data_IF_538792333393
#
_entry.id   IF_538792333393
#
_cell.length_a   1.000
_cell.length_b   1.000
_cell.length_c   1.000
_cell.angle_alpha   90.00
_cell.angle_beta   90.00
_cell.angle_gamma   90.00
#
_symmetry.space_group_name_H-M   'P 1'
#
loop_
_entity.id
_entity.type
_entity.pdbx_description
1 polymer ?
#
# COMPACT_ATOMS: atom_id res chain seq x y z
N UNK A 1 -45.55 -28.08 61.07
CA UNK A 1 -44.78 -26.84 61.06
C UNK A 1 -43.97 -27.26 59.67
N UNK A 2 -44.56 -26.39 58.87
CA UNK A 2 -43.63 -26.35 57.73
C UNK A 2 -43.13 -26.21 56.95
N UNK A 3 -41.62 -26.45 56.34
CA UNK A 3 -40.15 -25.91 56.32
C UNK A 3 -40.74 -25.86 54.58
N UNK A 4 -40.81 -24.69 54.51
CA UNK A 4 -40.79 -23.83 52.61
C UNK A 4 -39.13 -24.10 52.32
N UNK A 5 -39.00 -24.98 50.92
CA UNK A 5 -37.30 -25.19 50.52
C UNK A 5 -37.55 -24.11 49.61
N UNK A 6 -36.89 -22.80 49.50
CA UNK A 6 -36.79 -21.91 48.60
C UNK A 6 -35.97 -22.47 47.17
N UNK A 7 -36.11 -22.69 46.27
CA UNK A 7 -35.29 -22.84 45.13
C UNK A 7 -34.63 -22.10 44.56
N UNK A 8 -33.30 -21.43 44.25
CA UNK A 8 -32.71 -20.33 44.05
C UNK A 8 -32.54 -20.55 42.70
N UNK A 9 -32.91 -20.21 41.57
CA UNK A 9 -32.52 -20.79 40.39
C UNK A 9 -31.44 -19.86 39.90
N UNK A 10 -29.97 -20.53 39.95
CA UNK A 10 -28.75 -19.13 39.23
C UNK A 10 -29.63 -19.59 37.52
N UNK A 11 -29.35 -18.57 37.05
CA UNK A 11 -29.77 -18.44 35.29
C UNK A 11 -28.37 -17.81 34.97
N UNK A 12 -27.17 -18.80 34.85
CA UNK A 12 -25.68 -18.34 34.05
C UNK A 12 -26.01 -17.50 32.90
N UNK A 13 -25.96 -16.54 33.09
CA UNK A 13 -25.81 -15.63 31.29
C UNK A 13 -24.80 -16.00 30.58
N UNK A 14 -24.77 -16.54 29.60
CA UNK A 14 -23.58 -16.75 29.01
C UNK A 14 -23.33 -15.57 27.92
N UNK A 15 -22.47 -14.80 28.47
CA UNK A 15 -21.94 -13.77 27.32
C UNK A 15 -21.15 -14.52 26.06
N UNK A 16 -22.38 -14.85 24.71
CA UNK A 16 -21.58 -15.06 24.04
C UNK A 16 -20.81 -14.03 23.48
N UNK A 17 -19.38 -13.66 23.53
CA UNK A 17 -18.60 -13.03 23.22
C UNK A 17 -18.61 -13.19 21.71
N UNK A 18 -19.31 -12.91 20.64
CA UNK A 18 -18.96 -12.58 19.23
C UNK A 18 -17.79 -11.78 19.38
N UNK A 19 -16.47 -12.71 19.36
CA UNK A 19 -15.34 -12.09 18.51
C UNK A 19 -15.47 -10.95 17.03
N UNK A 20 -15.30 -10.16 17.04
CA UNK A 20 -15.27 -9.34 15.82
C UNK A 20 -14.18 -10.29 14.58
N UNK A 21 -15.49 -10.46 13.70
CA UNK A 21 -15.16 -11.41 12.59
C UNK A 21 -13.86 -10.91 12.23
N UNK A 22 -12.83 -11.31 11.86
CA UNK A 22 -11.70 -10.27 11.45
C UNK A 22 -12.23 -10.22 9.81
N UNK A 23 -12.34 -8.92 9.67
CA UNK A 23 -12.65 -8.60 8.06
C UNK A 23 -11.30 -9.25 7.47
N UNK A 24 -11.36 -10.15 6.81
CA UNK A 24 -10.34 -10.72 5.71
C UNK A 24 -10.40 -9.20 4.86
N UNK A 25 -8.89 -9.05 4.59
CA UNK A 25 -8.58 -7.82 3.70
C UNK A 25 -9.62 -7.69 2.55
N UNK A 26 -10.75 -7.23 2.29
CA UNK A 26 -11.36 -7.33 1.02
C UNK A 26 -10.81 -7.18 0.42
N UNK A 27 -9.59 -6.60 -0.43
CA UNK A 27 -8.99 -6.00 -1.08
C UNK A 27 -7.40 -6.21 -1.16
N UNK A 28 -6.63 -6.56 -2.10
CA UNK A 28 -5.01 -6.67 -1.95
C UNK A 28 -4.72 -4.88 -2.57
N UNK A 29 -4.29 -4.26 -2.28
CA UNK A 29 -4.03 -3.26 -3.36
C UNK A 29 -2.84 -3.26 -4.07
N UNK A 30 -3.22 -3.10 -5.48
CA UNK A 30 -2.53 -3.22 -6.77
C UNK A 30 -2.16 -1.99 -7.66
N UNK A 31 -0.44 -2.16 -7.96
CA UNK A 31 -0.28 -0.86 -8.59
C UNK A 31 1.37 -1.10 -9.02
N UNK A 32 1.37 -0.09 -9.13
CA UNK A 32 3.06 0.55 -9.62
C UNK A 32 4.13 0.92 -8.92
N UNK A 33 5.11 0.83 -9.12
CA UNK A 33 6.41 1.75 -8.73
C UNK A 33 7.21 1.67 -9.94
N UNK A 34 7.11 3.14 -10.73
CA UNK A 34 7.80 3.70 -11.79
C UNK A 34 8.39 5.10 -11.66
N UNK A 35 8.92 5.71 -10.91
CA UNK A 35 9.28 7.07 -10.38
C UNK A 35 10.26 8.00 -11.85
N UNK A 36 10.66 7.15 -12.34
CA UNK A 36 10.85 7.90 -13.88
C UNK A 36 10.00 8.23 -14.98
N UNK A 37 8.64 7.00 -14.69
CA UNK A 37 7.96 7.14 -16.03
C UNK A 37 6.27 8.01 -15.58
N UNK A 38 6.57 7.44 -13.94
CA UNK A 38 4.47 7.68 -13.58
C UNK A 38 4.81 9.50 -12.66
N UNK A 39 5.92 9.66 -12.57
CA UNK A 39 6.39 11.43 -11.43
C UNK A 39 7.18 12.37 -12.75
N UNK A 40 8.55 11.59 -13.10
CA UNK A 40 9.41 12.64 -13.53
C UNK A 40 9.11 12.67 -15.15
N UNK A 41 8.89 12.00 -16.18
CA UNK A 41 8.71 11.93 -17.50
C UNK A 41 7.77 13.20 -17.87
N UNK A 42 7.50 13.67 -18.98
CA UNK A 42 6.99 14.97 -19.27
C UNK A 42 5.49 14.15 -19.97
N UNK A 43 5.48 13.20 -19.97
CA UNK A 43 4.19 12.48 -20.72
C UNK A 43 3.68 11.93 -19.24
N UNK A 44 4.06 12.18 -17.99
CA UNK A 44 3.51 11.28 -16.61
C UNK A 44 2.34 11.38 -16.12
N UNK A 45 1.30 12.40 -16.90
CA UNK A 45 -0.35 12.24 -16.64
C UNK A 45 -0.87 11.46 -17.77
N UNK A 46 -0.92 11.02 -18.48
CA UNK A 46 -0.71 10.26 -19.66
C UNK A 46 -0.66 8.75 -19.45
N UNK A 47 0.32 9.13 -18.60
CA UNK A 47 0.93 7.56 -18.27
C UNK A 47 0.19 6.45 -16.61
N UNK A 48 -0.17 7.82 -16.08
CA UNK A 48 -0.71 7.63 -14.72
C UNK A 48 -2.53 7.22 -15.40
N UNK A 49 -3.04 8.18 -16.25
CA UNK A 49 -4.14 7.66 -17.15
C UNK A 49 -3.95 6.26 -17.51
N UNK A 50 -2.89 5.97 -18.32
CA UNK A 50 -2.93 4.42 -18.67
C UNK A 50 -3.14 3.22 -17.31
N UNK A 51 -2.03 3.57 -16.32
CA UNK A 51 -2.03 3.16 -15.30
C UNK A 51 -3.83 2.62 -14.54
N UNK A 52 -4.04 3.70 -14.39
CA UNK A 52 -5.26 3.73 -14.10
C UNK A 52 -6.08 3.01 -14.65
N UNK A 53 -6.41 2.94 -15.68
CA UNK A 53 -7.03 2.11 -16.84
C UNK A 53 -6.82 0.76 -16.85
N UNK A 54 -5.72 0.13 -16.10
CA UNK A 54 -5.14 -0.89 -15.73
C UNK A 54 -6.42 -1.56 -14.67
N UNK A 55 -7.15 -0.94 -14.34
CA UNK A 55 -7.28 -1.22 -12.57
C UNK A 55 -6.41 -1.10 -11.44
N UNK A 56 -5.54 -0.20 -11.88
CA UNK A 56 -4.69 -0.30 -10.38
C UNK A 56 -4.79 0.64 -9.37
N UNK A 57 -4.78 0.18 -8.05
CA UNK A 57 -5.45 1.21 -7.10
C UNK A 57 -4.79 1.78 -6.38
N UNK A 58 -3.22 1.53 -6.56
CA UNK A 58 -2.02 2.12 -5.53
C UNK A 58 -0.97 2.90 -6.62
N UNK A 59 -0.15 4.00 -6.61
CA UNK A 59 1.40 4.05 -6.87
C UNK A 59 2.03 3.98 -5.80
N UNK A 60 3.68 3.46 -5.73
CA UNK A 60 4.44 3.70 -5.15
C UNK A 60 5.37 4.48 -5.81
N UNK A 61 6.08 5.16 -4.52
CA UNK A 61 7.45 6.50 -4.86
C UNK A 61 8.11 6.91 -3.98
N UNK A 62 9.26 7.03 -3.94
CA UNK A 62 10.31 7.51 -3.40
C UNK A 62 10.24 8.89 -3.23
N UNK A 63 10.43 9.00 -1.51
CA UNK A 63 10.73 9.95 -1.29
C UNK A 63 12.36 10.13 -0.53
N UNK A 64 13.20 10.37 -1.64
CA UNK A 64 14.39 10.72 -0.88
C UNK A 64 15.05 11.59 -0.37
N UNK A 65 15.13 11.35 1.02
CA UNK A 65 15.26 12.83 2.04
C UNK A 65 15.79 13.51 1.69
N UNK A 66 17.49 13.05 0.91
CA UNK A 66 18.62 13.75 1.03
C UNK A 66 18.50 14.86 -0.80
N UNK A 67 16.89 14.21 -1.24
CA UNK A 67 17.05 15.60 -2.75
C UNK A 67 15.40 15.93 -2.02
N UNK A 68 14.79 15.83 -1.52
CA UNK A 68 13.57 16.44 -0.68
C UNK A 68 14.23 17.37 0.35
N UNK A 69 15.46 17.27 0.98
CA UNK A 69 16.13 18.44 2.23
C UNK A 69 17.52 18.79 1.58
N UNK A 70 18.25 18.66 0.59
CA UNK A 70 19.63 19.21 0.10
C UNK A 70 19.95 20.09 1.15
N UNK A 71 19.27 21.11 1.67
CA UNK A 71 19.90 21.88 2.97
C UNK A 71 18.98 21.42 3.92
N UNK A 72 19.64 22.14 5.52
CA UNK A 72 19.05 21.65 6.73
C UNK A 72 17.63 22.66 6.33
N UNK A 73 16.49 22.40 6.90
CA UNK A 73 15.56 22.94 7.27
C UNK A 73 15.65 23.65 8.63
N UNK A 74 15.30 25.14 8.40
CA UNK A 74 15.26 26.00 9.79
C UNK A 74 14.32 25.56 10.85
N UNK A 75 12.84 25.02 10.12
CA UNK A 75 12.17 24.03 11.30
C UNK A 75 11.27 23.01 10.55
N UNK A 76 12.57 22.01 10.83
CA UNK A 76 12.36 20.74 10.30
C UNK A 76 11.22 19.69 10.44
N UNK A 77 10.06 20.09 11.22
CA UNK A 77 9.20 19.67 11.26
C UNK A 77 7.78 20.60 10.86
N UNK A 78 7.95 21.65 10.33
CA UNK A 78 7.18 22.50 9.18
C UNK A 78 6.98 21.67 7.85
N UNK A 79 5.91 20.82 7.59
CA UNK A 79 5.31 20.72 6.48
C UNK A 79 5.57 21.43 5.02
N UNK A 80 5.76 22.80 5.29
CA UNK A 80 6.05 23.72 4.60
C UNK A 80 7.37 24.33 4.54
N UNK A 81 8.29 24.15 5.31
CA UNK A 81 9.80 24.77 5.35
C UNK A 81 10.57 25.32 4.08
N UNK A 82 10.75 26.41 3.82
CA UNK A 82 11.15 26.24 1.95
C UNK A 82 12.45 25.58 1.84
N UNK A 83 12.99 24.99 2.68
CA UNK A 83 14.12 23.64 2.17
C UNK A 83 13.92 22.76 1.70
N UNK A 84 12.24 22.36 2.00
CA UNK A 84 11.88 20.81 1.74
C UNK A 84 11.68 21.28 -0.14
N UNK A 85 11.81 20.39 -0.81
CA UNK A 85 11.50 20.33 -2.45
C UNK A 85 10.78 19.08 -2.59
N UNK A 86 9.54 19.18 -2.65
CA UNK A 86 8.04 18.11 -2.28
C UNK A 86 7.16 18.48 -3.64
N UNK A 87 7.59 19.54 -4.81
CA UNK A 87 6.50 20.17 -5.78
C UNK A 87 6.46 18.88 -6.60
N UNK A 88 7.15 17.69 -6.92
CA UNK A 88 6.74 16.86 -7.92
C UNK A 88 6.43 15.51 -7.19
N UNK A 89 6.67 15.22 -5.72
CA UNK A 89 5.43 14.44 -5.39
C UNK A 89 4.45 14.96 -4.77
N UNK A 90 4.15 16.08 -4.96
CA UNK A 90 2.88 17.00 -4.51
C UNK A 90 1.90 16.65 -5.72
N UNK A 91 2.56 16.98 -6.96
CA UNK A 91 1.95 16.76 -7.85
C UNK A 91 1.51 15.10 -8.52
N UNK A 92 2.18 14.37 -8.08
CA UNK A 92 2.04 12.93 -8.00
C UNK A 92 0.74 12.56 -7.16
N UNK A 93 0.81 12.98 -6.16
CA UNK A 93 -0.20 12.65 -4.90
C UNK A 93 -1.20 12.85 -5.10
N UNK A 94 -1.72 14.24 -6.14
CA UNK A 94 -2.76 14.56 -6.60
C UNK A 94 -2.84 14.48 -7.65
N UNK A 95 -2.62 13.55 -8.81
CA UNK A 95 -2.71 12.90 -10.11
C UNK A 95 -3.34 11.67 -9.71
N UNK A 96 -2.74 10.43 -9.06
CA UNK A 96 -2.59 9.63 -8.40
C UNK A 96 -3.65 9.50 -7.84
N UNK A 97 -4.54 10.31 -6.61
CA UNK A 97 -5.66 10.05 -6.37
C UNK A 97 -6.77 10.74 -7.21
N UNK A 98 -6.77 11.73 -7.86
CA UNK A 98 -7.56 12.23 -8.41
C UNK A 98 -7.95 10.91 -9.73
N UNK A 99 -7.44 9.66 -9.84
CA UNK A 99 -7.49 9.01 -10.68
C UNK A 99 -7.57 7.47 -9.75
N UNK A 100 -7.99 7.93 -8.34
CA UNK A 100 -8.74 6.62 -7.70
C UNK A 100 -7.28 5.54 -6.95
N UNK A 101 -6.09 6.01 -7.35
CA UNK A 101 -5.25 5.10 -6.72
C UNK A 101 -4.98 6.22 -5.29
N UNK A 102 -4.40 5.11 -4.73
CA UNK A 102 -3.86 4.93 -3.26
C UNK A 102 -2.08 5.72 -3.42
N UNK A 103 -1.46 6.31 -2.68
CA UNK A 103 -0.34 6.51 -2.50
C UNK A 103 0.45 5.87 -1.40
N UNK A 104 1.89 5.12 -1.91
CA UNK A 104 2.81 4.74 -0.94
C UNK A 104 3.99 5.76 -1.42
N UNK A 105 4.19 5.97 -0.26
CA UNK A 105 5.30 7.58 0.29
C UNK A 105 6.38 6.19 0.60
N UNK A 106 7.82 5.53 0.18
CA UNK A 106 8.40 5.22 0.68
C UNK A 106 9.76 6.16 1.37
N UNK A 107 10.34 6.37 2.63
CA UNK A 107 11.00 7.46 2.39
C UNK A 107 12.55 6.91 2.71
N UNK A 108 13.66 7.09 2.14
CA UNK A 108 14.59 6.64 2.05
C UNK A 108 16.08 7.82 1.93
N UNK A 109 17.21 7.39 2.42
CA UNK A 109 18.28 8.19 1.59
C UNK A 109 18.87 9.70 2.52
N UNK A 110 19.86 9.82 3.25
CA UNK A 110 20.15 10.54 4.18
C UNK A 110 20.83 11.63 3.58
N UNK A 111 20.42 12.70 3.86
CA UNK A 111 21.22 13.91 3.30
C UNK A 111 22.51 14.49 3.75
N UNK A 112 23.71 14.46 2.95
CA UNK A 112 25.07 14.52 3.84
C UNK A 112 25.00 15.62 5.02
N UNK A 113 23.90 16.42 5.05
CA UNK A 113 24.48 17.50 6.14
C UNK A 113 23.86 16.87 7.38
N UNK A 114 23.42 15.73 7.40
CA UNK A 114 22.96 15.01 8.63
C UNK A 114 23.47 13.58 8.82
N UNK A 115 24.64 13.16 7.69
CA UNK A 115 25.05 11.93 8.38
C UNK A 115 26.65 11.96 8.16
N UNK A 116 26.91 13.02 8.94
CA UNK A 116 28.65 13.57 8.38
C UNK A 116 29.05 13.39 6.82
N UNK A 117 28.55 13.71 6.03
CA UNK A 117 28.95 13.86 4.63
C UNK A 117 28.70 13.12 3.64
N UNK A 118 28.70 11.58 4.20
CA UNK A 118 28.70 10.81 3.63
C UNK A 118 27.43 10.13 2.64
N UNK A 119 26.97 8.92 2.32
CA UNK A 119 26.65 9.17 0.89
C UNK A 119 25.09 8.79 1.43
N UNK A 120 24.24 8.63 0.54
CA UNK A 120 22.78 8.90 1.25
C UNK A 120 22.20 7.39 1.98
N UNK A 121 22.89 6.22 1.78
CA UNK A 121 22.61 4.90 1.88
C UNK A 121 23.46 4.83 3.32
N UNK A 122 24.32 5.48 3.79
CA UNK A 122 24.01 5.93 5.61
C UNK A 122 23.49 6.40 6.06
N UNK A 123 22.76 5.63 7.80
CA UNK A 123 21.83 6.53 8.49
C UNK A 123 22.23 7.71 9.46
N UNK A 124 21.64 8.65 9.29
CA UNK A 124 21.77 9.73 10.37
C UNK A 124 22.71 9.69 11.28
N UNK A 125 23.45 10.55 11.93
CA UNK A 125 24.02 10.52 12.99
C UNK A 125 23.17 11.26 14.13
N UNK A 126 22.17 12.00 13.93
CA UNK A 126 21.31 12.25 15.00
C UNK A 126 19.81 11.73 14.44
N UNK A 127 19.27 10.37 14.63
CA UNK A 127 17.57 9.81 14.36
C UNK A 127 16.26 11.07 14.40
N UNK A 128 16.65 12.24 15.52
CA UNK A 128 15.67 13.01 15.96
C UNK A 128 15.91 14.19 14.37
N UNK A 129 16.41 13.70 13.86
CA UNK A 129 16.42 14.89 12.29
C UNK A 129 15.69 13.60 11.41
N UNK A 130 15.28 12.67 11.22
CA UNK A 130 14.69 12.01 10.55
C UNK A 130 13.31 11.74 10.95
N UNK A 131 13.12 11.90 12.13
CA UNK A 131 11.73 11.91 12.77
C UNK A 131 11.19 13.11 12.54
N UNK A 132 12.12 14.35 12.49
CA UNK A 132 11.72 15.21 12.04
C UNK A 132 10.73 15.56 10.68
N UNK A 133 11.86 15.20 9.96
CA UNK A 133 11.55 15.23 8.34
C UNK A 133 10.16 14.41 7.98
N UNK A 134 10.57 13.04 9.00
CA UNK A 134 8.78 12.26 8.63
C UNK A 134 7.85 12.96 9.09
N UNK A 135 7.79 13.09 10.13
CA UNK A 135 6.82 14.27 10.86
C UNK A 135 6.51 15.07 9.79
N UNK A 136 7.41 16.12 9.25
CA UNK A 136 6.70 17.32 8.26
C UNK A 136 6.39 16.64 6.64
N UNK A 137 6.59 15.28 6.68
CA UNK A 137 6.34 14.86 5.18
C UNK A 137 5.24 14.11 5.39
N UNK A 138 4.59 13.63 6.54
CA UNK A 138 3.47 12.86 6.89
C UNK A 138 2.12 14.14 7.24
N UNK A 139 2.99 14.94 7.92
CA UNK A 139 1.90 16.20 8.18
C UNK A 139 1.77 16.98 6.71
N UNK A 140 2.41 17.25 5.90
CA UNK A 140 2.14 17.47 4.67
C UNK A 140 0.99 17.21 3.85
N UNK A 141 0.96 15.51 3.76
CA UNK A 141 -0.09 14.66 3.67
C UNK A 141 -0.54 14.15 4.62
N UNK A 142 -1.22 15.15 5.23
CA UNK A 142 -2.05 14.62 6.65
C UNK A 142 -3.48 14.65 5.67
N UNK A 143 -3.72 15.29 5.12
CA UNK A 143 -5.28 16.25 4.83
C UNK A 143 -5.69 17.19 5.03
N UNK A 144 -4.94 17.42 6.30
CA UNK A 144 -5.70 19.14 6.68
C UNK A 144 -4.95 19.99 6.23
N UNK A 145 -4.73 20.21 5.03
CA UNK A 145 -4.42 21.34 4.41
C UNK A 145 -4.65 21.18 2.89
N UNK A 146 -5.49 22.51 2.19
CA UNK A 146 -5.70 22.33 1.12
C UNK A 146 -5.09 22.42 -0.30
N UNK A 147 -5.62 21.60 -1.00
CA UNK A 147 -4.07 20.90 -2.20
C UNK A 147 -3.20 20.24 -1.57
N UNK A 148 -3.41 19.64 -0.61
CA UNK A 148 -2.21 18.42 0.00
C UNK A 148 -3.12 17.15 0.87
N UNK A 149 -3.77 16.19 -0.10
CA UNK A 149 -4.52 14.97 0.07
C UNK A 149 -3.66 13.75 1.13
N UNK A 150 -4.32 13.49 1.79
CA UNK A 150 -4.55 12.69 2.47
C UNK A 150 -3.65 11.03 2.35
N UNK A 151 -2.35 10.96 2.25
CA UNK A 151 -1.20 9.55 2.25
C UNK A 151 -1.85 8.54 3.27
N UNK A 152 -2.20 7.65 2.92
CA UNK A 152 -2.42 6.81 3.98
C UNK A 152 -1.20 5.79 4.01
N UNK A 153 -0.41 5.44 2.72
CA UNK A 153 1.07 4.57 3.44
C UNK A 153 2.14 4.82 3.16
N UNK A 154 2.50 4.44 3.84
CA UNK A 154 4.79 5.16 4.53
C UNK A 154 5.06 3.52 4.35
N UNK A 155 5.85 3.60 3.56
CA UNK A 155 7.35 2.69 3.40
C UNK A 155 8.80 3.52 4.36
N UNK A 156 9.30 2.39 5.08
CA UNK A 156 10.54 2.74 5.60
C UNK A 156 11.99 1.85 5.27
N UNK A 157 12.26 2.88 4.31
CA UNK A 157 13.66 2.83 4.00
C UNK A 157 13.19 2.07 2.82
N UNK A 158 14.50 1.57 1.68
CA UNK A 158 14.73 0.84 0.33
C UNK A 158 15.45 -0.28 0.99
N UNK A 159 15.38 -1.73 0.66
CA UNK A 159 16.06 -2.74 0.77
C UNK A 159 17.20 -2.91 1.70
N UNK A 160 16.70 -2.66 2.93
CA UNK A 160 17.44 -2.23 3.49
C UNK A 160 18.80 -3.43 4.22
N UNK A 161 18.08 -4.58 3.69
CA UNK A 161 19.02 -5.81 4.17
C UNK A 161 21.05 -5.85 2.76
N UNK A 162 20.45 -5.06 1.96
CA UNK A 162 21.49 -4.18 1.08
C UNK A 162 21.99 -3.25 0.99
N UNK A 163 23.50 -3.19 1.09
CA UNK A 163 24.92 -1.85 1.25
C UNK A 163 24.53 -0.89 0.64
N UNK A 164 24.28 -1.28 -0.65
CA UNK A 164 23.33 -0.17 -1.70
C UNK A 164 22.67 0.86 -1.04
N UNK A 165 21.89 0.50 0.03
CA UNK A 165 20.64 1.46 0.16
C UNK A 165 20.61 1.61 1.69
N UNK A 166 21.28 0.24 2.76
CA UNK A 166 21.53 0.45 3.78
C UNK A 166 23.12 -0.30 4.04
N UNK A 167 24.16 1.13 4.53
CA UNK A 167 25.88 0.72 5.01
C UNK A 167 25.79 1.24 6.34
N UNK A 168 26.54 0.55 6.86
CA UNK A 168 27.41 -0.79 6.71
C UNK A 168 26.13 -1.64 7.02
N UNK A 169 26.70 -2.76 6.30
CA UNK A 169 25.89 -3.94 6.53
C UNK A 169 26.54 -4.86 7.85
N UNK A 170 27.95 -4.77 7.68
CA UNK A 170 28.94 -5.07 8.92
C UNK A 170 29.39 -4.25 9.59
N UNK A 171 30.15 -4.74 10.30
CA UNK A 171 31.05 -4.01 10.69
C UNK A 171 32.55 -4.64 10.96
N UNK A 172 33.57 -3.79 11.59
CA UNK A 172 35.26 -4.20 11.28
C UNK A 172 35.43 -5.46 11.25
N UNK A 173 34.61 -6.06 12.25
CA UNK A 173 35.40 -7.58 12.25
C UNK A 173 34.31 -8.58 11.76
N UNK A 174 33.47 -7.87 10.89
CA UNK A 174 32.22 -8.74 9.96
C UNK A 174 30.79 -9.12 11.20
N UNK A 175 30.82 -8.70 11.60
CA UNK A 175 29.41 -8.86 12.88
C UNK A 175 28.83 -8.13 11.82
N UNK A 176 27.23 -8.49 11.56
CA UNK A 176 26.06 -7.94 11.07
C UNK A 176 25.26 -7.21 11.99
N UNK A 177 24.96 -5.89 11.44
CA UNK A 177 24.73 -4.45 11.81
C UNK A 177 23.92 -3.45 11.58
N UNK A 178 23.74 -3.94 10.66
CA UNK A 178 22.66 -3.08 9.66
C UNK A 178 20.99 -3.32 10.23
N UNK A 179 20.81 -4.73 10.34
CA UNK A 179 19.72 -4.76 11.09
C UNK A 179 19.35 -3.59 12.51
N UNK A 180 20.70 -3.46 13.38
CA UNK A 180 20.29 -2.54 14.49
C UNK A 180 20.15 -1.26 14.02
N UNK A 181 21.53 -0.69 13.14
CA UNK A 181 20.75 0.22 12.65
C UNK A 181 19.53 0.89 12.14
N UNK A 182 18.86 0.19 11.04
CA UNK A 182 17.88 0.08 11.01
C UNK A 182 16.60 -0.05 11.76
N UNK A 183 16.84 -0.52 12.97
CA UNK A 183 15.74 -0.71 13.98
C UNK A 183 15.64 1.05 14.77
N UNK A 184 17.02 1.66 15.01
CA UNK A 184 16.83 2.93 15.22
C UNK A 184 16.26 3.69 14.60
N UNK A 185 16.51 3.34 13.19
CA UNK A 185 15.80 4.63 11.60
C UNK A 185 14.40 4.12 11.84
N UNK A 186 13.98 3.11 11.86
CA UNK A 186 12.42 2.84 11.66
C UNK A 186 11.70 2.95 12.89
N UNK A 187 12.23 3.50 14.50
CA UNK A 187 11.96 3.54 15.57
C UNK A 187 11.19 5.19 15.22
N UNK A 188 12.47 5.97 14.64
CA UNK A 188 12.49 7.07 14.51
C UNK A 188 11.08 7.75 13.49
N UNK A 189 11.48 7.10 12.27
CA UNK A 189 11.17 7.54 11.40
C UNK A 189 9.30 7.29 11.49
N UNK A 190 9.44 5.45 12.38
CA UNK A 190 7.69 5.84 12.45
C UNK A 190 7.15 6.50 13.33
N UNK A 191 7.85 7.33 14.48
CA UNK A 191 7.53 8.25 15.81
C UNK A 191 6.95 9.28 14.88
N UNK A 192 7.97 10.03 13.80
CA UNK A 192 7.64 11.30 12.93
C UNK A 192 6.68 10.74 12.38
N UNK A 193 6.09 9.66 11.30
CA UNK A 193 4.94 9.76 10.41
C UNK A 193 3.92 9.88 11.58
N UNK A 194 3.90 8.88 12.71
CA UNK A 194 2.60 8.68 13.66
C UNK A 194 1.86 10.31 13.73
N UNK A 195 3.11 10.97 14.32
CA UNK A 195 3.50 12.61 14.90
C UNK A 195 2.27 13.02 13.99
N UNK A 196 2.88 13.35 12.58
CA UNK A 196 2.63 14.01 11.62
C UNK A 196 1.12 13.71 10.88
N UNK A 197 0.83 12.66 10.91
CA UNK A 197 -0.49 11.58 10.42
C UNK A 197 -0.77 10.30 11.49
N UNK A 198 -1.38 10.25 12.38
CA UNK A 198 -1.78 9.12 13.30
C UNK A 198 -2.38 8.24 12.32
N UNK A 199 -3.11 8.71 11.47
CA UNK A 199 -3.39 7.40 10.77
C UNK A 199 -3.22 6.76 10.01
N UNK A 200 -2.48 7.22 9.13
CA UNK A 200 -1.16 6.83 8.34
C UNK A 200 -0.58 5.43 8.83
N UNK A 201 -0.40 4.88 7.54
CA UNK A 201 -0.28 3.00 8.16
C UNK A 201 1.61 3.15 7.64
N UNK A 202 2.21 2.36 8.46
CA UNK A 202 3.69 2.63 8.16
C UNK A 202 4.44 1.17 8.31
N UNK A 203 4.53 0.78 7.75
CA UNK A 203 5.91 -0.95 7.00
C UNK A 203 7.11 -0.65 7.39
N UNK A 204 8.03 -1.24 8.01
CA UNK A 204 9.03 -1.57 7.78
C UNK A 204 9.65 -2.92 7.07
N UNK A 205 10.86 -3.19 7.08
CA UNK A 205 11.42 -4.43 6.40
C UNK A 205 11.93 -3.30 5.09
N UNK A 206 11.37 -3.57 4.10
CA UNK A 206 11.72 -3.02 3.01
C UNK A 206 12.55 -4.05 2.67
N UNK A 207 12.28 -5.23 2.72
CA UNK A 207 13.84 -5.98 1.86
C UNK A 207 13.71 -6.78 0.71
N UNK A 208 14.61 -6.89 0.03
CA UNK A 208 15.45 -7.57 -0.83
C UNK A 208 14.96 -9.05 -0.87
N UNK A 209 14.90 -10.39 -1.91
CA UNK A 209 14.63 -11.19 -1.67
C UNK A 209 15.45 -12.37 -1.08
N UNK A 210 17.19 -11.69 -1.01
CA UNK A 210 18.15 -12.18 -1.05
C UNK A 210 19.69 -11.42 -0.47
N UNK A 211 20.34 -12.50 -0.16
CA UNK A 211 21.27 -11.67 0.46
C UNK A 211 22.42 -13.21 0.93
N UNK A 212 23.28 -12.77 1.50
CA UNK A 212 24.80 -13.25 2.04
C UNK A 212 25.23 -12.59 3.30
N UNK A 213 24.99 -13.79 4.43
CA UNK A 213 25.17 -13.04 5.94
C UNK A 213 26.49 -13.04 6.31
N UNK A 214 27.37 -12.94 5.63
CA UNK A 214 28.90 -12.76 5.44
C UNK A 214 29.48 -11.88 4.21
N UNK A 215 30.80 -11.44 4.43
CA UNK A 215 31.20 -10.28 3.50
C UNK A 215 32.34 -11.64 2.72
N UNK A 216 32.17 -11.30 1.62
CA UNK A 216 32.60 -11.42 0.32
C UNK A 216 33.81 -10.76 -0.60
N UNK A 217 34.92 -10.87 -0.53
CA UNK A 217 35.71 -9.37 -1.21
C UNK A 217 34.84 -9.53 -2.86
N UNK A 218 35.69 -8.05 -3.16
CA UNK A 218 34.98 -7.55 -4.49
C UNK A 218 33.37 -7.86 -4.40
N UNK A 219 32.32 -7.90 -3.76
CA UNK A 219 30.95 -8.71 -3.98
C UNK A 219 30.06 -7.21 -3.13
N UNK A 220 28.99 -6.26 -3.50
CA UNK A 220 29.32 -5.82 -2.06
C UNK A 220 28.30 -6.07 -1.22
N UNK A 221 28.10 -5.60 0.02
CA UNK A 221 27.58 -6.38 1.54
C UNK A 221 26.28 -6.33 1.27
N UNK A 222 25.74 -7.59 1.97
CA UNK A 222 24.29 -8.12 2.13
C UNK A 222 23.89 -8.93 3.03
N UNK A 223 23.14 -8.89 4.05
CA UNK A 223 22.12 -10.01 4.57
C UNK A 223 20.69 -9.90 4.27
N UNK A 224 21.12 -11.51 4.03
CA UNK A 224 19.69 -12.78 3.65
C UNK A 224 18.35 -11.94 4.69
N UNK A 225 17.65 -12.13 3.77
CA UNK A 225 16.02 -10.90 4.65
C UNK A 225 15.31 -11.59 5.76
N UNK A 226 15.92 -13.15 6.03
CA UNK A 226 15.57 -13.67 7.35
C UNK A 226 16.10 -14.14 8.33
N UNK A 227 17.43 -13.44 7.98
CA UNK A 227 18.89 -12.69 9.15
C UNK A 227 18.54 -11.78 9.35
N UNK A 228 18.46 -11.10 8.19
CA UNK A 228 17.67 -9.58 8.63
C UNK A 228 16.58 -8.56 9.41
N UNK A 229 15.36 -9.67 9.22
CA UNK A 229 14.31 -9.31 10.28
C UNK A 229 14.37 -10.30 11.68
N UNK A 230 14.89 -11.43 11.60
CA UNK A 230 15.40 -11.88 12.95
C UNK A 230 15.96 -10.88 13.58
N UNK A 231 17.08 -10.45 13.73
CA UNK A 231 18.23 -9.26 14.02
C UNK A 231 17.83 -8.15 13.93
N UNK A 232 16.53 -7.84 13.67
CA UNK A 232 15.74 -6.62 13.60
C UNK A 232 14.92 -6.58 15.24
N UNK A 233 14.22 -7.87 14.94
CA UNK A 233 13.24 -8.16 16.18
C UNK A 233 14.33 -7.78 17.51
N UNK A 234 15.23 -8.86 17.24
CA UNK A 234 16.41 -9.19 18.48
C UNK A 234 16.95 -7.53 18.79
N UNK A 235 17.28 -6.99 18.07
CA UNK A 235 17.68 -5.04 18.19
C UNK A 235 16.51 -4.53 18.82
N UNK A 236 14.99 -4.63 18.52
CA UNK A 236 14.05 -4.16 19.18
C UNK A 236 12.91 -4.64 19.07
N UNK A 237 12.17 -5.57 20.28
CA UNK A 237 11.44 -6.22 20.30
C UNK A 237 10.28 -5.90 20.08
N UNK A 238 10.10 -5.05 20.62
CA UNK A 238 9.35 -3.87 20.95
C UNK A 238 8.99 -2.75 19.94
N UNK A 239 9.65 -3.06 18.34
CA UNK A 239 9.31 -1.81 17.15
C UNK A 239 7.74 -1.61 17.00
N UNK A 240 7.25 -0.86 17.10
CA UNK A 240 6.01 -0.37 16.23
C UNK A 240 6.10 -0.29 14.75
N UNK A 241 5.07 -0.63 14.04
CA UNK A 241 4.86 -0.60 12.68
C UNK A 241 3.86 -1.24 12.61
N UNK A 242 2.95 -1.19 10.88
CA UNK A 242 1.72 -1.49 11.14
C UNK A 242 1.77 -2.90 10.32
N UNK A 243 2.74 -2.78 8.94
CA UNK A 243 2.84 -3.89 8.02
C UNK A 243 4.70 -4.11 8.23
N UNK A 244 4.94 -5.40 7.70
CA UNK A 244 5.76 -5.61 7.41
C UNK A 244 6.14 -5.65 5.94
N UNK A 245 7.17 -4.97 5.26
CA UNK A 245 7.28 -4.82 3.55
C UNK A 245 8.55 -5.62 3.20
N UNK A 246 8.00 -6.22 1.64
CA UNK A 246 9.23 -6.96 1.37
C UNK A 246 9.18 -7.18 -0.10
N UNK A 247 10.70 -7.53 -0.94
CA UNK A 247 10.35 -7.29 -2.30
C UNK A 247 10.58 -8.90 -2.55
N UNK A 248 9.82 -9.54 -2.60
CA UNK A 248 10.19 -11.22 -2.97
C UNK A 248 10.78 -11.41 -4.72
N UNK A 249 11.55 -11.04 -5.47
CA UNK A 249 11.36 -11.26 -6.30
C UNK A 249 12.49 -12.67 -6.78
N UNK A 250 11.90 -13.32 -7.52
CA UNK A 250 12.56 -14.56 -7.98
C UNK A 250 13.98 -14.38 -7.49
N UNK A 251 15.10 -15.22 -7.75
CA UNK A 251 16.32 -15.40 -7.73
C UNK A 251 17.05 -16.83 -7.53
N UNK A 252 17.77 -17.22 -8.82
CA UNK A 252 17.89 -15.90 -9.77
C UNK A 252 16.97 -15.42 -10.46
N UNK A 253 16.60 -14.57 -11.11
CA UNK A 253 15.95 -13.83 -11.84
C UNK A 253 14.72 -13.97 -12.99
N UNK A 254 15.18 -15.36 -13.42
CA UNK A 254 14.23 -16.09 -14.46
C UNK A 254 13.77 -17.23 -13.85
N UNK A 255 13.14 -17.21 -12.25
CA UNK A 255 12.75 -18.23 -11.88
C UNK A 255 11.11 -18.31 -11.76
N UNK A 256 10.81 -19.16 -11.67
CA UNK A 256 8.56 -18.98 -11.90
C UNK A 256 8.60 -18.29 -10.49
N UNK A 257 7.42 -17.83 -10.18
CA UNK A 257 7.14 -17.20 -8.67
C UNK A 257 6.89 -18.69 -8.16
N UNK A 258 6.19 -19.45 -8.41
CA UNK A 258 6.00 -20.99 -7.71
C UNK A 258 7.37 -21.16 -7.34
N UNK A 259 8.85 -20.82 -7.16
CA UNK A 259 9.95 -21.50 -7.21
C UNK A 259 10.09 -21.47 -5.45
N UNK A 260 10.98 -22.36 -4.66
CA UNK A 260 11.25 -21.76 -3.70
C UNK A 260 12.62 -21.10 -3.48
N UNK A 261 13.08 -20.37 -2.74
CA UNK A 261 14.72 -20.16 -2.52
C UNK A 261 14.88 -20.96 -1.10
N UNK A 262 16.81 -21.15 -1.20
CA UNK A 262 16.99 -21.83 0.22
C UNK A 262 16.67 -20.21 1.44
N UNK A 263 16.35 -20.85 2.25
CA UNK A 263 16.10 -20.27 3.78
C UNK A 263 17.78 -19.44 4.15
N UNK A 264 17.68 -18.12 4.75
CA UNK A 264 17.17 -17.37 5.07
C UNK A 264 16.67 -16.60 3.96
N UNK A 265 17.04 -16.78 2.28
CA UNK A 265 16.31 -15.87 1.22
C UNK A 265 14.73 -16.02 1.48
N UNK A 266 14.06 -15.43 0.81
CA UNK A 266 12.59 -15.48 1.12
C UNK A 266 12.20 -14.45 -0.74
N UNK A 267 11.54 -15.92 -1.76
CA UNK A 267 11.25 -15.27 -2.07
C UNK A 267 9.32 -15.38 -2.16
N UNK A 268 8.49 -15.35 -3.27
CA UNK A 268 7.21 -15.20 -2.89
C UNK A 268 6.43 -16.44 -2.55
N UNK A 269 7.44 -17.81 -3.28
CA UNK A 269 6.67 -18.99 -2.76
C UNK A 269 7.01 -18.91 -1.05
N UNK A 270 8.15 -18.62 -0.84
CA UNK A 270 8.10 -19.27 0.80
C UNK A 270 8.24 -17.64 1.59
N UNK A 271 7.41 -16.75 0.99
CA UNK A 271 6.53 -15.81 2.10
C UNK A 271 6.04 -16.35 3.16
N UNK A 272 5.23 -17.63 3.23
CA UNK A 272 4.68 -17.91 4.11
C UNK A 272 5.42 -18.16 5.42
N UNK A 273 6.87 -18.71 5.07
CA UNK A 273 7.90 -19.09 6.19
C UNK A 273 8.49 -17.72 7.09
N UNK A 274 8.67 -16.86 6.40
CA UNK A 274 8.81 -15.38 6.89
C UNK A 274 7.83 -14.71 7.93
N UNK A 275 6.91 -14.82 6.96
CA UNK A 275 5.25 -14.44 8.22
C UNK A 275 5.09 -15.32 9.13
N UNK A 276 5.39 -16.08 10.11
CA UNK A 276 5.58 -17.24 11.13
C UNK A 276 6.42 -16.74 11.65
N UNK A 277 7.60 -16.47 11.02
CA UNK A 277 8.78 -16.07 11.89
C UNK A 277 8.66 -14.66 12.12
N UNK A 278 8.55 -14.27 11.52
CA UNK A 278 7.82 -12.44 12.07
C UNK A 278 6.93 -12.32 13.14
N UNK A 279 6.14 -13.91 13.16
CA UNK A 279 4.98 -13.21 14.10
C UNK A 279 5.51 -13.91 15.32
N UNK A 280 6.29 -14.98 15.67
CA UNK A 280 7.54 -15.43 16.48
C UNK A 280 8.28 -14.29 17.12
N UNK A 281 9.14 -13.98 16.06
CA UNK A 281 9.99 -12.95 16.35
C UNK A 281 9.63 -11.75 16.99
N UNK A 282 8.56 -10.81 16.43
CA UNK A 282 7.97 -9.68 16.96
C UNK A 282 7.08 -9.91 18.03
N UNK A 283 6.35 -11.18 18.67
CA UNK A 283 5.38 -12.11 19.52
C UNK A 283 4.18 -10.82 19.15
N UNK A 284 3.57 -11.15 17.86
CA UNK A 284 2.50 -10.37 17.28
C UNK A 284 1.99 -11.39 15.54
N UNK A 285 0.86 -11.20 16.25
CA UNK A 285 -0.03 -12.55 15.39
C UNK A 285 -0.57 -11.28 14.08
N UNK A 286 -0.97 -12.33 12.63
CA UNK A 286 -1.24 -11.50 11.66
C UNK A 286 -0.59 -10.63 11.08
N UNK A 287 0.76 -10.22 11.25
CA UNK A 287 1.05 -8.83 10.77
C UNK A 287 1.00 -8.74 9.28
N UNK A 288 0.75 -7.69 8.80
CA UNK A 288 0.39 -7.61 7.37
C UNK A 288 1.62 -7.39 6.53
N UNK A 289 1.21 -8.03 5.70
CA UNK A 289 2.62 -8.15 4.19
C UNK A 289 2.16 -7.02 3.18
N UNK A 290 2.99 -6.55 2.77
CA UNK A 290 2.79 -5.21 1.98
C UNK A 290 3.81 -6.00 0.78
N UNK A 291 3.95 -6.29 -0.52
CA UNK A 291 4.71 -6.80 -1.30
C UNK A 291 4.73 -5.57 -2.39
N UNK A 292 5.74 -4.42 -1.73
CA UNK A 292 5.96 -3.27 -2.06
C UNK A 292 6.88 -2.85 -4.07
N UNK A 293 7.93 -4.33 -4.20
CA UNK A 293 7.82 -4.61 -5.27
C UNK A 293 8.27 -5.72 -5.74
N UNK A 294 7.79 -6.32 -7.11
CA UNK A 294 7.96 -7.61 -7.74
C UNK A 294 7.85 -7.49 -9.42
N UNK A 295 8.39 -8.03 -9.88
CA UNK A 295 8.56 -8.26 -11.37
C UNK A 295 9.52 -9.52 -11.89
N UNK A 296 9.43 -9.37 -13.07
CA UNK A 296 10.31 -10.18 -13.66
C UNK A 296 10.73 -9.30 -14.77
N UNK A 297 11.76 -9.10 -14.95
CA UNK A 297 12.44 -8.34 -16.15
C UNK A 297 12.75 -9.47 -17.19
N UNK A 298 12.33 -8.33 -18.95
CA UNK A 298 12.69 -9.54 -19.70
C UNK A 298 13.91 -9.15 -20.89
N UNK A 299 14.06 -9.98 -21.49
CA UNK A 299 14.75 -9.74 -22.90
C UNK A 299 14.22 -8.75 -23.89
N UNK A 300 14.99 -8.15 -24.93
CA UNK A 300 16.31 -8.45 -25.02
C UNK A 300 17.11 -7.12 -24.03
N UNK A 301 16.14 -6.04 -22.65
CA UNK A 301 16.40 -5.49 -22.26
C UNK A 301 17.46 -5.88 -21.13
N UNK A 302 16.77 -7.06 -20.51
CA UNK A 302 17.80 -7.74 -19.17
C UNK A 302 18.29 -9.34 -20.28
N UNK A 303 19.92 -9.46 -20.37
CA UNK A 303 20.20 -10.78 -20.97
C UNK A 303 19.62 -11.95 -19.99
N UNK A 304 19.69 -12.08 -18.83
CA UNK A 304 19.21 -12.99 -18.14
C UNK A 304 17.98 -12.87 -17.53
N UNK A 305 17.27 -11.80 -18.35
CA UNK A 305 15.75 -11.84 -17.89
C UNK A 305 14.91 -13.31 -18.90
N UNK A 306 13.62 -13.20 -18.41
CA UNK A 306 13.07 -13.67 -19.06
C UNK A 306 12.27 -13.60 -20.55
N UNK A 307 11.38 -14.39 -20.92
CA UNK A 307 10.72 -13.77 -22.18
C UNK A 307 9.61 -13.00 -22.04
N UNK A 308 9.14 -12.27 -23.14
CA UNK A 308 7.52 -11.35 -22.55
C UNK A 308 6.50 -12.17 -22.79
N UNK A 309 6.64 -13.63 -23.09
CA UNK A 309 5.45 -14.62 -22.71
C UNK A 309 5.67 -15.31 -21.54
N UNK A 310 7.16 -15.63 -20.67
CA UNK A 310 6.96 -16.21 -19.75
C UNK A 310 6.89 -15.34 -18.99
N UNK A 311 7.05 -13.83 -19.30
CA UNK A 311 6.47 -12.57 -17.95
C UNK A 311 4.73 -12.64 -18.11
N UNK A 312 4.44 -12.81 -18.93
CA UNK A 312 2.83 -12.76 -19.11
C UNK A 312 2.15 -13.89 -18.36
N UNK A 313 2.80 -15.63 -18.31
CA UNK A 313 2.41 -16.60 -18.09
C UNK A 313 3.04 -16.32 -16.25
N UNK A 314 4.09 -15.72 -16.01
CA UNK A 314 4.77 -15.50 -14.17
C UNK A 314 3.77 -14.41 -13.58
N UNK A 315 3.44 -13.74 -14.28
CA UNK A 315 2.59 -12.33 -13.29
C UNK A 315 1.15 -13.03 -13.02
N UNK A 316 0.68 -13.72 -13.54
CA UNK A 316 -0.85 -14.23 -12.64
C UNK A 316 -0.60 -15.03 -11.75
N UNK A 317 0.44 -15.36 -12.39
CA UNK A 317 1.23 -16.71 -10.95
C UNK A 317 1.21 -16.23 -9.62
N UNK A 318 2.19 -15.10 -9.92
CA UNK A 318 2.76 -14.10 -8.89
C UNK A 318 1.55 -13.57 -7.81
N UNK A 319 0.41 -12.73 -8.97
CA UNK A 319 -0.82 -12.36 -8.20
C UNK A 319 -1.62 -13.21 -7.62
N UNK A 320 -1.71 -14.82 -8.02
CA UNK A 320 -2.95 -15.68 -7.34
C UNK A 320 -1.87 -15.92 -6.22
N UNK A 321 -0.29 -15.89 -6.31
CA UNK A 321 0.19 -16.83 -4.71
C UNK A 321 0.03 -15.22 -3.50
N UNK A 322 0.20 -14.49 -4.36
CA UNK A 322 -0.07 -13.57 -3.31
C UNK A 322 -1.58 -12.81 -2.54
N UNK A 323 -2.78 -13.18 -3.80
CA UNK A 323 -3.96 -13.10 -3.34
C UNK A 323 -4.14 -14.28 -2.20
N UNK A 324 -3.99 -15.53 -2.68
CA UNK A 324 -4.06 -16.46 -1.18
C UNK A 324 -3.83 -16.29 0.00
N UNK A 325 -2.60 -15.90 0.17
CA UNK A 325 -2.22 -15.19 1.69
C UNK A 325 -3.10 -14.09 1.56
N UNK A 326 -3.61 -14.37 2.89
CA UNK A 326 -4.62 -13.32 3.90
C UNK A 326 -3.76 -12.37 4.06
N UNK A 327 -2.43 -12.62 4.61
CA UNK A 327 -1.81 -11.34 5.25
C UNK A 327 -1.35 -10.51 4.32
N UNK A 328 -0.98 -10.63 2.89
CA UNK A 328 -0.78 -9.81 1.60
C UNK A 328 -1.49 -8.88 1.34
N UNK A 329 -1.74 -7.52 1.61
CA UNK A 329 -2.55 -6.48 1.71
C UNK A 329 -2.17 -5.27 0.37
N UNK A 330 -0.63 -5.63 0.02
CA UNK A 330 0.00 -4.67 -1.18
C UNK A 330 0.57 -5.78 -2.16
N UNK A 331 0.29 -5.20 -3.85
CA UNK A 331 1.36 -6.16 -4.17
C UNK A 331 1.71 -4.90 -5.69
N UNK A 332 2.73 -4.42 -5.33
CA UNK A 332 2.86 -3.59 -6.11
C UNK A 332 4.35 -4.27 -7.47
N UNK A 333 3.89 -3.73 -8.79
CA UNK A 333 4.92 -4.36 -9.79
C UNK A 333 5.83 -3.29 -10.02
N UNK A 334 7.02 -3.46 -10.07
CA UNK A 334 8.33 -2.46 -10.72
C UNK A 334 8.57 -2.96 -11.81
N UNK A 335 9.08 -2.06 -13.13
CA UNK A 335 8.20 -1.26 -13.09
C UNK A 335 6.61 -1.29 -14.25
N UNK A 336 6.11 0.33 -14.52
CA UNK A 336 4.95 0.34 -15.16
C UNK A 336 5.58 -0.09 -17.06
N UNK A 337 6.38 0.91 -17.13
CA UNK A 337 7.26 0.69 -18.80
C UNK A 337 8.39 0.60 -18.87
N UNK A 338 9.16 -0.11 -19.36
CA UNK A 338 10.59 -0.22 -19.64
C UNK A 338 11.57 1.24 -20.10
N UNK A 339 12.39 1.65 -19.88
CA UNK A 339 12.80 3.38 -19.76
C UNK A 339 14.17 2.99 -19.69
N UNK A 340 14.67 4.11 -20.12
CA UNK A 340 16.01 4.50 -20.49
C UNK A 340 17.01 4.88 -18.77
N UNK A 341 16.07 5.46 -18.27
CA UNK A 341 16.02 6.17 -16.86
C UNK A 341 16.10 4.94 -15.92
N UNK A 342 15.56 3.33 -16.03
CA UNK A 342 15.66 2.68 -15.10
C UNK A 342 16.71 1.53 -15.69
N UNK A 343 17.29 0.80 -14.80
CA UNK A 343 18.28 0.00 -14.98
C UNK A 343 17.29 -1.38 -14.63
N UNK A 344 16.00 -1.53 -14.40
CA UNK A 344 15.16 -2.60 -14.44
C UNK A 344 14.32 -2.81 -15.66
N UNK A 345 14.13 -3.89 -16.41
CA UNK A 345 13.34 -3.76 -17.17
C UNK A 345 12.39 -4.65 -17.46
N UNK A 346 11.37 -4.32 -16.14
CA UNK A 346 9.90 -5.44 -16.43
C UNK A 346 8.61 -4.70 -16.75
N UNK A 347 9.14 -3.63 -17.74
CA UNK A 347 7.55 -3.02 -17.49
C UNK A 347 6.06 -3.54 -17.95
N UNK A 348 5.29 -3.60 -18.28
CA UNK A 348 4.17 -3.90 -18.71
C UNK A 348 4.24 -3.25 -20.58
N UNK A 349 5.19 -2.36 -20.59
CA UNK A 349 5.20 -1.69 -21.71
C UNK A 349 6.57 -1.48 -22.26
N UNK A 350 6.45 -1.81 -23.53
CA UNK A 350 7.91 -1.89 -24.13
C UNK A 350 8.62 0.10 -23.88
N UNK A 351 9.91 0.42 -24.42
CA UNK A 351 10.05 1.71 -24.13
C UNK A 351 9.49 2.98 -25.28
N UNK A 352 8.87 2.15 -26.11
CA UNK A 352 8.63 2.70 -27.17
C UNK A 352 6.68 3.03 -27.29
N UNK A 353 6.50 2.49 -25.68
CA UNK A 353 5.07 2.69 -25.40
C UNK A 353 4.33 1.83 -26.17
N UNK A 354 4.95 0.13 -26.27
CA UNK A 354 3.74 -0.63 -27.31
C UNK A 354 3.45 -1.48 -25.94
N UNK A 355 2.39 -2.24 -25.97
CA UNK A 355 2.09 -3.23 -24.70
C UNK A 355 3.10 -4.41 -24.87
N UNK A 356 3.52 -5.02 -23.99
CA UNK A 356 3.80 -6.40 -23.79
C UNK A 356 2.43 -7.13 -23.61
N UNK A 357 2.39 -8.73 -23.84
CA UNK A 357 1.48 -9.62 -23.59
C UNK A 357 1.12 -9.57 -21.84
N UNK A 358 1.94 -8.66 -20.92
CA UNK A 358 1.76 -9.62 -19.33
C UNK A 358 0.80 -8.38 -19.30
N UNK A 359 0.63 -7.06 -20.17
CA UNK A 359 -0.67 -5.91 -19.35
C UNK A 359 -1.77 -6.34 -19.68
N UNK A 360 -2.49 -7.17 -20.66
CA UNK A 360 -3.58 -7.84 -20.66
C UNK A 360 -3.65 -9.07 -19.86
N UNK A 361 -2.59 -9.59 -18.88
CA UNK A 361 -2.72 -10.45 -17.87
C UNK A 361 -2.83 -9.68 -16.56
N UNK A 362 -2.18 -8.56 -16.61
CA UNK A 362 -2.04 -7.90 -15.05
C UNK A 362 -4.04 -7.00 -15.23
N UNK A 363 -4.85 -6.40 -16.40
CA UNK A 363 -5.82 -6.01 -16.65
C UNK A 363 -6.73 -7.29 -15.57
N UNK A 364 -6.38 -8.34 -16.23
CA UNK A 364 -7.16 -9.66 -16.02
C UNK A 364 -7.22 -9.84 -14.47
N UNK A 365 -6.22 -9.75 -13.57
CA UNK A 365 -5.83 -9.86 -12.59
C UNK A 365 -6.12 -8.99 -11.31
N UNK A 366 -6.13 -7.54 -11.84
CA UNK A 366 -6.13 -6.73 -10.90
C UNK A 366 -7.99 -5.84 -11.01
N UNK A 367 -8.36 -6.04 -9.82
CA UNK A 367 -9.55 -5.81 -9.98
C UNK A 367 -10.27 -4.50 -10.48
N UNK A 368 -11.78 -4.42 -11.49
CA UNK A 368 -11.97 -3.42 -11.59
C UNK A 368 -12.32 -2.42 -10.48
N UNK A 369 -12.28 -0.88 -11.01
CA UNK A 369 -11.79 0.32 -9.78
C UNK A 369 -13.33 0.53 -8.99
N UNK A 370 -14.10 0.18 -10.31
CA UNK A 370 -15.69 -0.07 -9.74
C UNK A 370 -15.94 -1.02 -7.94
N UNK A 371 -15.11 -2.28 -8.93
CA UNK A 371 -15.52 -3.64 -7.97
C UNK A 371 -14.82 -3.49 -6.33
N UNK A 372 -14.42 -2.26 -5.92
CA UNK A 372 -14.15 -1.78 -4.38
C UNK A 372 -15.49 -1.21 -3.36
N UNK A 373 -16.90 -1.55 -4.69
CA UNK A 373 -17.87 -1.56 -4.22
C UNK A 373 -18.50 -3.06 -4.02
N UNK A 374 -18.25 -3.64 -3.30
CA UNK A 374 -18.63 -5.09 -3.27
C UNK A 374 -19.78 -5.22 -3.57
N UNK A 375 -20.55 -6.42 -4.11
CA UNK A 375 -22.38 -6.34 -4.40
C UNK A 375 -23.16 -6.82 -3.01
N UNK A 376 -23.45 -6.16 -2.35
CA UNK A 376 -24.32 -5.88 -1.37
C UNK A 376 -25.37 -6.93 -1.25
N UNK A 377 -25.71 -7.25 -0.35
CA UNK A 377 -27.12 -8.43 -0.41
C UNK A 377 -28.32 -7.73 0.89
N UNK A 378 -29.32 -7.68 0.47
CA UNK A 378 -30.16 -7.26 1.39
C UNK A 378 -31.31 -8.50 1.50
N UNK A 379 -32.02 -8.95 2.66
CA UNK A 379 -32.85 -9.85 2.63
C UNK A 379 -34.10 -9.09 1.82
N UNK A 380 -34.84 -10.00 0.91
CA UNK A 380 -36.22 -9.57 -0.28
C UNK A 380 -36.95 -9.22 1.11
N UNK A 381 -37.55 -7.65 0.92
CA UNK A 381 -38.74 -6.89 1.51
C UNK A 381 -38.00 -5.91 2.88
N UNK A 382 -36.94 -6.39 2.82
CA UNK A 382 -36.00 -5.14 3.53
C UNK A 382 -36.04 -3.83 2.83
N UNK A 383 -35.57 -2.49 3.29
CA UNK A 383 -34.51 -1.67 2.93
C UNK A 383 -33.43 -1.89 2.34
N UNK A 384 -32.92 -1.41 1.42
CA UNK A 384 -31.51 -1.23 0.62
C UNK A 384 -30.36 -0.95 1.81
N UNK A 385 -29.27 -1.56 1.63
CA UNK A 385 -28.53 -1.92 2.85
C UNK A 385 -27.73 -0.31 2.32
N UNK A 386 -27.02 -0.36 3.59
CA UNK A 386 -25.88 1.24 3.38
C UNK A 386 -24.82 1.11 2.72
N UNK A 387 -24.60 2.05 1.84
CA UNK A 387 -23.45 2.02 1.13
C UNK A 387 -22.42 2.77 0.93
N UNK A 388 -21.18 1.96 1.68
CA UNK A 388 -19.87 3.05 1.68
C UNK A 388 -19.28 3.23 0.69
N UNK A 389 -18.83 4.53 -0.29
CA UNK A 389 -18.64 4.96 -1.22
C UNK A 389 -17.06 5.77 -1.21
N UNK A 390 -16.41 5.52 -1.97
CA UNK A 390 -15.02 5.85 -1.97
C UNK A 390 -15.06 7.01 -2.50
N UNK A 391 -14.23 7.91 -2.26
CA UNK A 391 -14.81 9.37 -2.39
C UNK A 391 -13.46 10.15 -2.99
N UNK A 392 -11.81 9.14 -2.69
CA UNK A 392 -10.76 9.96 -2.31
C UNK A 392 -10.42 11.19 -3.60
N UNK A 393 -10.82 10.95 -4.81
CA UNK A 393 -10.85 11.78 -6.05
C UNK A 393 -11.31 13.27 -5.56
N UNK A 394 -12.31 13.45 -4.58
CA UNK A 394 -13.42 14.60 -3.98
C UNK A 394 -12.48 15.30 -2.86
N UNK A 395 -11.86 14.05 -1.60
CA UNK A 395 -11.05 13.92 -0.72
C UNK A 395 -9.79 14.52 -0.97
N UNK A 396 -9.06 14.16 -2.29
CA UNK A 396 -7.77 14.91 -2.72
C UNK A 396 -7.99 16.38 -3.55
N UNK A 397 -9.31 16.75 -3.98
CA UNK A 397 -9.04 18.29 -4.22
C UNK A 397 -9.78 18.87 -3.28
N UNK A 398 -10.32 18.28 -2.21
CA UNK A 398 -11.67 19.26 -1.57
C UNK A 398 -11.08 19.35 0.07
N UNK A 399 -10.65 17.94 0.66
CA UNK A 399 -10.40 17.74 1.90
C UNK A 399 -11.65 17.33 2.79
N UNK A 400 -11.45 16.64 4.43
CA UNK A 400 -12.43 16.48 4.95
C UNK A 400 -13.66 17.26 5.49
N UNK A 401 -14.72 16.72 5.22
CA UNK A 401 -16.08 17.97 5.98
C UNK A 401 -16.46 18.37 4.43
N UNK A 402 -15.92 18.32 3.40
CA UNK A 402 -16.33 18.70 2.02
C UNK A 402 -17.63 18.55 1.85
N UNK A 403 -18.88 19.62 1.26
CA UNK A 403 -20.03 19.11 1.11
C UNK A 403 -20.25 18.39 -0.20
N UNK A 404 -21.09 17.65 -0.19
CA UNK A 404 -21.10 16.96 -1.58
C UNK A 404 -22.88 16.64 -1.50
N UNK A 405 -23.20 17.33 -2.92
CA UNK A 405 -24.00 16.80 -3.56
C UNK A 405 -24.38 15.30 -4.41
N UNK A 406 -25.47 14.51 -4.04
CA UNK A 406 -25.55 13.60 -4.42
C UNK A 406 -26.45 13.17 -4.98
N UNK A 407 -26.62 12.57 -6.28
CA UNK A 407 -28.18 11.71 -7.01
C UNK A 407 -27.52 10.43 -6.82
N UNK A 408 -28.36 9.64 -7.00
CA UNK A 408 -28.12 8.24 -7.16
C UNK A 408 -29.90 8.02 -7.54
N UNK A 409 -29.60 6.63 -8.74
CA UNK A 409 -30.47 6.39 -9.25
C UNK A 409 -30.19 4.50 -9.60
N UNK A 410 -31.43 4.07 -8.87
CA UNK A 410 -31.18 2.70 -8.86
C UNK A 410 -32.51 1.90 -10.09
N UNK A 411 -31.77 0.91 -10.69
CA UNK A 411 -32.06 0.18 -12.19
C UNK A 411 -32.05 -1.04 -11.76
N UNK A 412 -33.66 -1.57 -12.02
CA UNK A 412 -33.87 -2.97 -11.97
C UNK A 412 -34.35 -3.84 -13.16
N UNK A 413 -33.00 -4.80 -14.12
CA UNK A 413 -33.54 -4.93 -15.70
C UNK A 413 -33.29 -3.75 -16.39
N UNK A 414 -32.32 -3.09 -16.16
CA UNK A 414 -32.12 -1.33 -17.13
C UNK A 414 -33.35 -0.69 -16.35
N UNK A 415 -34.21 -1.03 -16.39
CA UNK A 415 -35.58 -0.05 -15.89
C UNK A 415 -35.36 0.93 -14.79
N UNK A 416 -35.32 1.99 -14.54
CA UNK A 416 -35.13 2.87 -13.25
C UNK A 416 -36.17 2.59 -12.30
N UNK A 417 -36.28 2.23 -11.12
CA UNK A 417 -37.23 2.28 -10.18
C UNK A 417 -36.95 2.99 -9.46
N UNK A 418 -35.85 3.85 -9.00
CA UNK A 418 -35.77 5.05 -7.50
C UNK A 418 -34.81 6.01 -8.52
N UNK A 419 -35.12 7.08 -7.73
CA UNK A 419 -34.11 8.20 -7.70
C UNK A 419 -34.35 8.97 -6.26
N UNK A 420 -33.29 9.54 -6.09
CA UNK A 420 -32.70 10.51 -4.73
C UNK A 420 -31.82 11.01 -4.87
N UNK A 421 -32.09 12.13 -3.65
CA UNK A 421 -31.07 13.25 -3.51
C UNK A 421 -30.42 13.06 -2.32
N UNK A 422 -28.97 13.64 -2.22
CA UNK A 422 -29.00 13.53 -0.59
C UNK A 422 -27.83 14.39 -0.71
N UNK A 423 -27.54 15.44 0.42
CA UNK A 423 -26.68 16.19 0.77
C UNK A 423 -26.07 15.51 2.13
N UNK A 424 -24.68 15.71 1.77
CA UNK A 424 -23.34 14.75 2.87
C UNK A 424 -22.15 15.61 3.04
N UNK A 425 -21.54 15.02 3.97
CA UNK A 425 -20.12 15.20 4.23
C UNK A 425 -18.68 14.81 3.98
N UNK A 426 -17.93 14.69 3.23
CA UNK A 426 -17.00 14.06 3.15
C UNK A 426 -16.31 13.64 4.69
N UNK A 427 -16.27 12.04 5.07
CA UNK A 427 -15.77 11.30 6.16
C UNK A 427 -14.13 11.60 6.27
N UNK A 428 -13.42 11.81 7.16
CA UNK A 428 -11.78 11.55 7.53
C UNK A 428 -11.33 10.47 6.70
N UNK A 429 -11.80 9.44 6.65
CA UNK A 429 -11.59 8.44 5.76
C UNK A 429 -11.61 8.75 4.36
N UNK A 430 -12.08 9.81 3.97
CA UNK A 430 -12.89 9.80 1.96
C UNK A 430 -14.08 8.68 1.89
N UNK A 431 -14.69 8.54 2.37
CA UNK A 431 -15.83 7.68 2.57
C UNK A 431 -16.91 8.31 2.60
N UNK A 432 -18.25 7.95 2.06
CA UNK A 432 -19.62 8.80 2.58
C UNK A 432 -20.42 7.28 2.31
N UNK A 433 -20.99 7.27 3.80
CA UNK A 433 -21.99 6.38 3.48
C UNK A 433 -23.21 6.93 3.62
N UNK A 434 -24.12 6.36 2.41
CA UNK A 434 -25.81 6.31 2.00
C UNK A 434 -26.41 5.41 1.79
N UNK A 435 -27.46 5.39 2.51
CA UNK A 435 -28.90 4.48 2.53
C UNK A 435 -29.76 4.75 1.58
N UNK A 436 -29.26 3.92 0.44
CA UNK A 436 -31.01 4.45 -0.77
C UNK A 436 -32.37 3.96 -0.10
N UNK A 437 -32.84 5.00 -0.66
CA UNK A 437 -34.25 4.68 0.21
C UNK A 437 -35.47 3.96 -0.69
N UNK A 438 -35.04 2.84 -0.85
CA UNK A 438 -36.10 1.64 -1.37
C UNK A 438 -36.00 0.16 -1.24
N UNK A 439 -37.04 -0.41 -1.39
CA UNK A 439 -37.24 -2.21 -0.72
C UNK A 439 -36.65 -3.00 -2.02
N UNK A 440 -35.79 -3.76 -1.39
CA UNK A 440 -35.47 -4.33 -1.91
C UNK A 440 -35.88 -6.27 -2.17
N UNK A 441 -36.40 -6.48 -3.41
CA UNK A 441 -37.24 -7.46 -3.88
C UNK A 441 -36.82 -8.94 -3.90
N UNK A 442 -36.98 -9.99 -3.32
CA UNK A 442 -36.26 -11.25 -2.95
C UNK A 442 -36.00 -11.58 -4.96
N UNK A 443 -35.10 -12.35 -4.79
CA UNK A 443 -34.03 -12.69 -5.61
C UNK A 443 -33.78 -11.54 -7.07
N UNK A 444 -33.98 -10.39 -6.54
CA UNK A 444 -33.72 -9.30 -8.05
C UNK A 444 -32.56 -8.52 -7.50
N UNK A 445 -31.68 -8.47 -8.57
CA UNK A 445 -30.62 -7.71 -8.77
C UNK A 445 -30.57 -5.34 -8.97
N UNK A 446 -30.57 -5.03 -8.50
CA UNK A 446 -30.20 -3.71 -8.43
C UNK A 446 -28.79 -3.12 -8.83
N UNK A 447 -28.97 -2.53 -9.71
CA UNK A 447 -27.52 -1.27 -10.13
C UNK A 447 -28.08 -0.14 -9.95
N UNK A 448 -27.14 0.70 -9.03
CA UNK A 448 -27.03 1.68 -8.24
C UNK A 448 -26.34 2.25 -8.70
N UNK A 449 -26.57 3.95 -9.62
CA UNK A 449 -25.65 4.93 -10.07
C UNK A 449 -25.73 6.11 -8.99
N UNK A 450 -24.79 6.30 -8.37
CA UNK A 450 -24.31 7.48 -7.56
C UNK A 450 -23.52 8.84 -8.00
N UNK A 451 -23.92 9.76 -8.54
CA UNK A 451 -23.29 10.65 -8.97
C UNK A 451 -23.46 12.08 -8.36
N UNK A 452 -21.99 12.10 -7.77
CA UNK A 452 -21.35 12.68 -6.75
C UNK A 452 -20.98 14.04 -7.17
N UNK A 453 -21.30 15.28 -6.85
CA UNK A 453 -20.85 16.44 -7.29
C UNK A 453 -20.22 17.85 -5.76
N UNK A 454 -19.15 18.25 -5.92
CA UNK A 454 -19.22 19.26 -5.06
C UNK A 454 -19.52 20.80 -5.55
N UNK A 455 -19.10 21.68 -4.01
CA UNK A 455 -19.48 22.98 -4.61
C UNK A 455 -18.60 23.39 -5.58
N UNK A 456 -17.22 22.73 -5.54
CA UNK A 456 -15.81 23.16 -6.67
C UNK A 456 -15.95 22.78 -7.78
N UNK A 457 -17.38 22.20 -8.34
CA UNK A 457 -17.07 21.07 -9.14
C UNK A 457 -16.64 19.75 -9.59
N UNK A 458 -16.01 19.53 -8.49
CA UNK A 458 -15.91 18.27 -8.83
C UNK A 458 -16.75 17.14 -8.93
N UNK A 459 -17.02 16.19 -10.16
CA UNK A 459 -17.69 15.17 -10.37
C UNK A 459 -17.52 14.06 -10.21
N UNK A 460 -18.13 13.24 -9.45
CA UNK A 460 -17.37 11.81 -9.48
C UNK A 460 -18.52 10.17 -9.69
N UNK A 461 -18.28 10.03 -10.63
CA UNK A 461 -19.48 8.60 -10.65
C UNK A 461 -19.43 6.86 -9.48
N UNK A 462 -19.95 6.81 -9.28
CA UNK A 462 -20.10 5.44 -8.77
C UNK A 462 -21.15 4.03 -8.97
N UNK A 463 -20.79 3.23 -9.08
CA UNK A 463 -21.97 2.28 -9.44
C UNK A 463 -21.60 0.92 -8.25
N UNK A 464 -22.88 1.01 -8.03
CA UNK A 464 -23.22 -0.52 -7.04
C UNK A 464 -24.09 -0.96 -7.30
N UNK A 465 -23.78 -2.85 -7.05
CA UNK A 465 -25.03 -3.75 -7.60
C UNK A 465 -25.63 -4.17 -5.74
N UNK A 466 -26.79 -4.23 -5.50
CA UNK A 466 -27.58 -4.86 -4.29
C UNK A 466 -28.37 -5.91 -5.03
N UNK A 467 -28.25 -7.47 -4.21
CA UNK A 467 -28.72 -8.58 -4.39
C UNK A 467 -29.89 -8.45 -3.73
N UNK A 468 -31.03 -8.52 -4.10
CA UNK A 468 -32.01 -9.21 -3.13
C UNK A 468 -32.10 -10.99 -2.41
N UNK A 469 -31.53 -11.45 -1.81
CA UNK A 469 -31.72 -12.76 -1.11
C UNK A 469 -32.86 -12.98 -1.33
N UNK A 470 -33.71 -14.55 -1.35
CA UNK A 470 -34.50 -15.50 -1.01
C UNK A 470 -35.18 -14.55 0.56
N UNK A 471 -36.47 -15.32 0.47
CA UNK A 471 -37.28 -14.58 1.73
C UNK A 471 -36.38 -16.59 2.53
N UNK A 472 -35.77 -16.10 3.65
CA UNK A 472 -35.22 -17.34 4.52
C UNK A 472 -36.43 -18.46 5.23
#
# INVERSE_FOLDING_TARGET
MSALTRLILVVSLVAVTTAPAAHAAERMWMGFHDDPVLRWDAGRIDELDAAAQTNATIVRTFVTWANAAPRRPANPSNPFDPAYMLDDVDELVRNAQNRGMEVLITIWGTPRWANGGRTPNYVPTNMTELRRFAQALSARYSGRYPGYPFVRFYGIWNESNLARFLAPQFDARGEIVAPRNYAKLAAAAYAGIKAGSPRSLVAIGETSSHGRDKQVPKLSDSTSPGTFARLLAEANPRLQFDAYAHHPYPYPVFFKPTQLVRWPNVSLKSLPRLERSLSTWFRRDNIPIWITEYGHETKPGEPLGVTEAQQADYLPQAVALAKRDRRVEMFVWFVFRDSLGSSWQSGLYRRNGTRKPALARWASTAPPVDARNPSLSARGGQRAPDVNLTTREICATNGEGTAVGMTYRARLAGKLVKVGQIQTRLRSDCSITVRPAFTVAPGKRYVIQFDLNTENGVSLRRTVTIAGSGRG
#
